data_IF_304861170187
#
_entry.id   IF_304861170187
#
_cell.length_a   1.000
_cell.length_b   1.000
_cell.length_c   1.000
_cell.angle_alpha   90.00
_cell.angle_beta   90.00
_cell.angle_gamma   90.00
#
_symmetry.space_group_name_H-M   'P 1'
#
loop_
_entity.id
_entity.type
_entity.pdbx_description
1 polymer ?
#
# COMPACT_ATOMS: atom_id res chain seq x y z
N UNK A 1 4.41 20.04 18.69
CA UNK A 1 5.32 19.56 17.48
C UNK A 1 5.46 18.35 16.83
N UNK A 2 5.01 18.49 15.50
CA UNK A 2 4.48 17.51 14.70
C UNK A 2 5.98 16.45 14.20
N UNK A 3 5.94 15.34 14.50
CA UNK A 3 7.19 14.52 14.26
C UNK A 3 7.08 14.57 12.82
N UNK A 4 8.59 14.68 12.69
CA UNK A 4 8.69 14.77 11.09
C UNK A 4 8.95 13.07 10.29
N UNK A 5 8.21 13.08 9.10
CA UNK A 5 8.12 12.39 8.26
C UNK A 5 9.21 11.72 7.91
N UNK A 6 9.17 10.50 7.61
CA UNK A 6 10.91 9.82 7.41
C UNK A 6 10.04 9.68 6.06
N UNK A 7 11.68 9.75 5.61
CA UNK A 7 11.40 10.05 4.03
C UNK A 7 11.15 8.60 3.33
N UNK A 8 11.37 7.47 3.79
CA UNK A 8 11.31 6.04 2.96
C UNK A 8 9.60 6.21 2.71
N UNK A 9 9.18 6.71 3.94
CA UNK A 9 7.82 6.99 4.41
C UNK A 9 6.99 7.28 3.35
N UNK A 10 7.27 8.74 3.25
CA UNK A 10 7.28 9.60 1.97
C UNK A 10 7.12 9.24 0.28
N UNK A 11 8.30 8.20 0.33
CA UNK A 11 8.37 7.42 -1.17
C UNK A 11 7.40 6.61 -1.20
N UNK A 12 7.52 5.44 -0.39
CA UNK A 12 6.54 4.43 -0.16
C UNK A 12 4.92 4.58 -0.84
N UNK A 13 4.37 6.19 0.17
CA UNK A 13 3.30 6.76 0.30
C UNK A 13 3.22 7.03 -1.28
N UNK A 14 4.04 7.86 -1.85
CA UNK A 14 3.86 8.50 -3.53
C UNK A 14 3.49 7.08 -4.28
N UNK A 15 4.40 5.95 -4.22
CA UNK A 15 4.71 4.67 -4.97
C UNK A 15 2.92 4.56 -5.09
N UNK A 16 3.02 4.09 -3.42
CA UNK A 16 1.51 3.33 -3.45
C UNK A 16 0.69 4.65 -4.22
N UNK A 17 0.15 5.64 -4.09
CA UNK A 17 -0.74 6.24 -4.99
C UNK A 17 -0.87 5.96 -6.22
N UNK A 18 0.44 6.45 -6.63
CA UNK A 18 0.01 6.11 -7.87
C UNK A 18 -0.34 4.86 -8.47
N UNK A 19 0.61 3.66 -7.99
CA UNK A 19 -0.27 2.16 -7.56
C UNK A 19 -1.67 1.54 -8.01
N UNK A 20 -1.88 2.69 -6.50
CA UNK A 20 -3.76 2.46 -6.18
C UNK A 20 -4.24 3.00 -7.73
N UNK A 21 -4.01 4.34 -7.71
CA UNK A 21 -4.29 4.83 -9.16
C UNK A 21 -4.79 4.11 -10.52
N UNK A 22 -3.02 3.63 -10.91
CA UNK A 22 -3.69 2.25 -11.77
C UNK A 22 -4.33 0.83 -11.36
N UNK A 23 -4.36 0.74 -10.62
CA UNK A 23 -5.44 -0.72 -10.00
C UNK A 23 -6.45 -0.23 -10.60
N UNK A 24 -7.17 0.63 -10.19
CA UNK A 24 -8.21 1.69 -9.96
C UNK A 24 -8.58 2.13 -11.59
N UNK A 25 -7.85 2.30 -12.13
CA UNK A 25 -7.94 2.40 -13.61
C UNK A 25 -8.38 0.98 -14.62
N UNK A 26 -7.21 0.25 -14.25
CA UNK A 26 -7.02 -1.08 -14.49
C UNK A 26 -8.59 -2.08 -14.11
N UNK A 27 -8.85 -1.84 -12.82
CA UNK A 27 -10.03 -2.31 -12.74
C UNK A 27 -11.57 -1.82 -13.07
N UNK A 28 -11.76 -0.43 -13.39
CA UNK A 28 -12.28 -0.09 -13.94
C UNK A 28 -13.11 -0.42 -15.80
N UNK A 29 -11.90 -0.72 -16.39
CA UNK A 29 -11.52 -0.68 -17.23
C UNK A 29 -11.73 -2.40 -17.61
N UNK A 30 -12.36 -3.24 -16.48
CA UNK A 30 -12.57 -4.74 -17.01
C UNK A 30 -13.98 -4.94 -16.88
N UNK A 31 -14.25 -5.16 -18.45
CA UNK A 31 -15.50 -4.94 -18.72
C UNK A 31 -16.13 -6.82 -18.45
N UNK A 32 -15.26 -7.48 -18.50
CA UNK A 32 -15.39 -8.46 -17.93
C UNK A 32 -16.25 -8.64 -16.46
N UNK A 33 -15.98 -7.96 -15.40
CA UNK A 33 -16.28 -8.01 -14.18
C UNK A 33 -17.86 -7.50 -14.18
N UNK A 34 -18.78 -8.08 -13.21
CA UNK A 34 -20.00 -7.82 -13.05
C UNK A 34 -19.64 -6.28 -12.49
N UNK A 35 -20.99 -5.46 -12.48
CA UNK A 35 -21.19 -3.99 -11.81
C UNK A 35 -20.73 -4.35 -10.69
N UNK A 36 -21.10 -5.14 -10.22
CA UNK A 36 -21.12 -5.30 -8.60
C UNK A 36 -19.73 -5.84 -7.92
N UNK A 37 -18.94 -6.51 -8.92
CA UNK A 37 -17.41 -7.30 -8.38
C UNK A 37 -16.96 -6.00 -8.59
N UNK A 38 -16.93 -5.39 -9.89
CA UNK A 38 -16.27 -4.03 -9.97
C UNK A 38 -15.74 -3.08 -8.84
N UNK A 39 -17.25 -2.55 -8.86
CA UNK A 39 -17.24 -1.13 -7.55
C UNK A 39 -16.60 -1.72 -6.18
N UNK A 40 -16.95 -3.32 -6.17
CA UNK A 40 -16.48 -3.72 -4.51
C UNK A 40 -15.05 -3.72 -4.68
N UNK A 41 -14.12 -4.37 -5.74
CA UNK A 41 -12.75 -4.28 -5.90
C UNK A 41 -12.50 -2.61 -5.73
N UNK A 42 -13.13 -1.83 -6.37
CA UNK A 42 -12.87 -0.43 -6.37
C UNK A 42 -12.75 -0.03 -5.34
N UNK A 43 -13.52 0.09 -4.33
CA UNK A 43 -13.44 0.06 -2.83
C UNK A 43 -12.76 -0.49 -1.92
N UNK A 44 -12.20 -1.56 -2.25
CA UNK A 44 -11.27 -2.55 -1.78
C UNK A 44 -9.74 -1.63 -2.00
N UNK A 45 -9.86 -1.69 -3.16
CA UNK A 45 -8.29 -0.93 -3.40
C UNK A 45 -8.00 0.40 -3.39
N UNK A 46 -9.62 1.30 -3.21
CA UNK A 46 -9.46 3.25 -2.54
C UNK A 46 -9.17 2.92 -1.18
N UNK A 47 -9.18 1.90 -0.64
CA UNK A 47 -8.98 2.18 0.78
C UNK A 47 -7.24 2.12 1.25
N UNK A 48 -6.73 1.88 0.19
CA UNK A 48 -5.53 2.12 0.38
C UNK A 48 -5.17 3.43 0.18
N UNK A 49 -5.52 4.34 -0.09
CA UNK A 49 -5.76 5.89 0.20
C UNK A 49 -5.76 6.20 1.01
N UNK A 50 -6.46 5.39 2.27
CA UNK A 50 -7.16 6.19 3.95
C UNK A 50 -5.85 6.08 4.01
N UNK A 51 -5.31 4.13 4.22
CA UNK A 51 -4.45 3.77 4.77
C UNK A 51 -3.21 4.85 4.40
N UNK A 52 -2.55 5.10 3.70
CA UNK A 52 -1.83 6.10 2.97
C UNK A 52 -1.97 7.50 3.71
N UNK A 53 -3.01 7.74 3.88
CA UNK A 53 -3.16 9.10 4.28
C UNK A 53 -3.03 8.95 5.83
N UNK A 54 -3.49 7.66 6.50
CA UNK A 54 -2.83 7.50 7.49
C UNK A 54 -1.71 7.22 8.06
N UNK A 55 -0.90 6.67 7.07
CA UNK A 55 0.35 6.54 7.45
C UNK A 55 1.13 7.87 6.97
N UNK A 56 1.06 8.68 6.27
CA UNK A 56 1.65 10.07 6.60
C UNK A 56 1.16 11.05 7.58
N UNK A 57 0.38 10.33 8.35
CA UNK A 57 0.29 10.89 9.98
C UNK A 57 0.74 10.04 10.72
N UNK A 58 1.66 8.98 10.75
CA UNK A 58 2.13 8.31 11.38
C UNK A 58 1.30 6.58 12.39
N UNK A 59 0.61 6.73 11.90
CA UNK A 59 -0.28 5.13 11.93
C UNK A 59 0.20 4.68 11.72
N UNK A 60 0.82 3.27 13.08
CA UNK A 60 1.22 2.19 12.60
C UNK A 60 -0.11 1.39 11.91
N UNK A 61 -1.12 1.62 12.57
CA UNK A 61 -2.32 0.28 11.81
C UNK A 61 -2.25 0.81 10.45
N UNK A 62 -2.24 2.30 10.15
CA UNK A 62 -2.26 1.92 8.69
C UNK A 62 -1.15 1.56 8.26
N UNK A 63 -0.23 1.87 7.97
CA UNK A 63 1.55 1.36 7.56
C UNK A 63 1.40 -0.21 7.75
N UNK A 64 0.52 -0.90 8.81
CA UNK A 64 0.04 -2.48 8.69
C UNK A 64 -0.78 -2.65 7.42
N UNK A 65 -2.15 -1.83 7.59
CA UNK A 65 -2.67 -2.10 6.52
C UNK A 65 -2.04 -2.39 4.80
N UNK A 66 -1.10 -1.24 5.34
CA UNK A 66 -0.44 -1.31 3.78
C UNK A 66 0.14 -2.22 3.69
N UNK A 67 0.89 -2.49 4.12
CA UNK A 67 1.59 -4.20 4.11
C UNK A 67 0.74 -5.16 3.53
N UNK A 68 -0.19 -5.10 4.28
CA UNK A 68 -1.06 -6.24 3.99
C UNK A 68 -1.06 -6.31 2.77
N UNK A 69 -1.95 -5.01 2.20
CA UNK A 69 -2.18 -4.61 0.66
C UNK A 69 -1.01 -5.13 -0.39
N UNK A 70 0.32 -4.44 0.37
CA UNK A 70 1.65 -5.16 -0.85
C UNK A 70 1.83 -6.64 -0.75
N UNK A 71 1.75 -6.95 0.65
CA UNK A 71 1.98 -8.69 0.34
C UNK A 71 0.69 -9.23 -0.58
N UNK A 72 -0.77 -9.15 -0.66
CA UNK A 72 -1.94 -9.26 -1.02
C UNK A 72 -0.96 -9.40 -2.83
N UNK A 73 -0.51 -8.37 -3.08
CA UNK A 73 -0.49 -7.83 -4.60
C UNK A 73 1.24 -8.84 -4.87
N UNK A 74 2.21 -9.02 -4.04
CA UNK A 74 3.13 -10.01 -4.30
C UNK A 74 2.84 -11.32 -4.30
N UNK A 75 1.77 -11.94 -3.51
CA UNK A 75 1.10 -12.80 -3.44
C UNK A 75 0.67 -13.38 -4.93
N UNK A 76 -0.54 -12.29 -5.71
CA UNK A 76 -1.38 -11.87 -6.73
C UNK A 76 -0.40 -12.20 -7.99
N UNK A 77 0.71 -11.30 -7.21
CA UNK A 77 1.72 -11.23 -9.09
C UNK A 77 2.37 -12.96 -9.03
N UNK A 78 2.66 -13.33 -7.72
CA UNK A 78 3.43 -14.86 -8.28
C UNK A 78 2.33 -16.32 -9.05
N UNK A 79 0.91 -15.91 -8.16
CA UNK A 79 0.47 -16.59 -8.57
C UNK A 79 -0.49 -16.60 -9.48
N UNK A 80 -0.33 -15.28 -10.11
CA UNK A 80 -1.37 -14.90 -11.24
C UNK A 80 -0.89 -14.91 -12.74
N UNK A 81 -2.34 -14.98 -13.50
CA UNK A 81 -1.90 -14.98 -15.30
C UNK A 81 -1.29 -13.86 -15.59
N UNK A 82 -0.50 -14.04 -16.93
CA UNK A 82 -0.04 -12.55 -17.65
C UNK A 82 1.56 -12.94 -17.81
N UNK A 83 1.61 -12.06 -18.38
CA UNK A 83 3.50 -11.87 -18.55
C UNK A 83 4.06 -11.87 -17.90
N UNK A 84 5.22 -12.76 -17.51
CA UNK A 84 5.84 -13.12 -16.43
C UNK A 84 6.93 -11.27 -16.19
N UNK A 85 7.11 -10.55 -17.35
CA UNK A 85 7.70 -9.15 -16.92
C UNK A 85 6.90 -8.19 -15.68
N UNK A 86 5.66 -8.37 -16.68
CA UNK A 86 4.86 -7.26 -15.67
C UNK A 86 4.70 -7.83 -14.41
N UNK A 87 4.33 -9.14 -14.25
CA UNK A 87 4.35 -9.74 -13.12
C UNK A 87 5.76 -9.64 -11.72
N UNK A 88 6.64 -10.14 -12.54
CA UNK A 88 7.80 -9.80 -11.79
C UNK A 88 8.09 -8.06 -11.41
N UNK A 89 7.85 -7.50 -12.24
CA UNK A 89 7.77 -6.25 -11.93
C UNK A 89 6.67 -5.80 -10.55
N UNK A 90 5.89 -5.97 -11.06
CA UNK A 90 4.61 -5.71 -10.13
C UNK A 90 5.28 -6.48 -8.82
N UNK A 91 5.82 -7.70 -8.56
CA UNK A 91 6.45 -8.08 -6.81
C UNK A 91 7.55 -7.12 -6.74
N UNK A 92 8.12 -6.84 -7.55
CA UNK A 92 9.75 -5.71 -7.05
C UNK A 92 9.31 -4.63 -6.48
N UNK A 93 7.96 -4.26 -7.20
CA UNK A 93 7.49 -2.57 -6.96
C UNK A 93 7.12 -3.02 -5.51
N UNK A 94 6.06 -3.77 -5.45
CA UNK A 94 5.68 -4.19 -3.85
C UNK A 94 6.46 -4.92 -2.84
N UNK A 95 7.87 -4.96 -3.36
CA UNK A 95 9.24 -5.84 -2.09
C UNK A 95 9.35 -4.54 -2.01
N UNK A 96 9.93 -3.71 -2.70
CA UNK A 96 10.64 -2.35 -2.76
C UNK A 96 9.34 -1.55 -1.30
N UNK A 97 8.49 -1.13 -1.99
CA UNK A 97 7.14 -0.04 -0.96
C UNK A 97 7.10 -1.02 0.38
N UNK A 98 7.38 -2.71 0.40
CA UNK A 98 7.19 -3.35 1.55
C UNK A 98 8.74 -2.76 2.38
N UNK A 99 9.75 -3.05 2.27
CA UNK A 99 11.22 -2.64 2.88
C UNK A 99 10.86 -1.16 3.08
N UNK A 100 10.67 0.01 2.55
CA UNK A 100 10.27 1.60 2.89
C UNK A 100 9.26 1.37 3.82
N UNK A 101 8.25 1.03 4.20
CA UNK A 101 7.23 0.60 4.88
C UNK A 101 7.90 0.69 6.26
N UNK A 102 8.71 -0.96 6.17
CA UNK A 102 9.39 -1.74 7.39
C UNK A 102 10.02 -0.50 8.28
N UNK A 103 11.16 -0.12 7.20
CA UNK A 103 12.34 0.77 7.37
C UNK A 103 11.43 2.03 8.17
N UNK A 104 10.70 2.43 7.74
CA UNK A 104 9.64 3.72 8.02
C UNK A 104 8.78 3.70 9.38
N UNK A 105 8.32 2.37 9.89
CA UNK A 105 7.89 2.16 10.71
C UNK A 105 8.46 2.34 12.18
N UNK A 106 10.10 1.98 12.19
CA UNK A 106 10.79 2.14 13.11
C UNK A 106 10.94 3.08 13.77
N UNK A 107 10.74 4.57 12.67
CA UNK A 107 11.03 5.61 13.14
C UNK A 107 9.41 6.35 13.75
N UNK A 108 8.71 5.42 13.86
CA UNK A 108 7.27 6.08 14.41
C UNK A 108 7.55 6.34 15.88
N UNK A 109 6.66 7.38 16.19
CA UNK A 109 6.46 7.36 17.39
C UNK A 109 6.00 6.15 17.94
N UNK A 110 5.80 5.84 19.51
CA UNK A 110 5.26 4.89 20.09
C UNK A 110 4.50 4.59 21.22
N UNK A 111 3.10 5.50 20.61
CA UNK A 111 2.04 5.90 21.62
C UNK A 111 1.77 4.92 22.99
N UNK A 112 2.47 3.88 22.95
CA UNK A 112 2.19 3.17 23.63
C UNK A 112 2.49 2.70 24.84
N UNK A 113 3.65 3.35 24.67
CA UNK A 113 4.82 3.08 25.66
C UNK A 113 4.79 4.14 26.59
N UNK A 114 4.76 4.33 27.77
CA UNK A 114 4.68 5.47 29.05
C UNK A 114 5.81 6.26 28.59
N UNK A 115 5.87 7.74 28.64
CA UNK A 115 6.86 8.09 28.80
C UNK A 115 8.04 8.07 30.00
N UNK A 116 8.72 7.51 29.56
CA UNK A 116 9.58 7.48 31.09
C UNK A 116 10.71 9.02 31.44
N UNK A 117 9.93 9.43 31.67
CA UNK A 117 9.93 10.99 32.03
C UNK A 117 11.26 11.22 33.33
#
# INVERSE_FOLDING_TARGET
MTAARPRPLVWAVDIIVVQTAVELAYVAGRSELTIGLRVGLMVVVAMQFVFARGALRLSAGSVLGLLAFEGMTVVAAIGGDGALVVRGALALVAIAVIVLLMVSIASFPSPDLPKLS
#
